data_IF_585379776634
#
_entry.id   IF_585379776634
#
_cell.length_a   1.000
_cell.length_b   1.000
_cell.length_c   1.000
_cell.angle_alpha   90.00
_cell.angle_beta   90.00
_cell.angle_gamma   90.00
#
_symmetry.space_group_name_H-M   'P 1'
#
loop_
_entity.id
_entity.type
_entity.pdbx_description
1 polymer ?
#
# COMPACT_ATOMS: atom_id res chain seq x y z
N UNK A 1 -21.05 5.59 -11.45
CA UNK A 1 -22.57 5.33 -12.01
C UNK A 1 -23.10 6.55 -12.07
N UNK A 2 -24.03 7.72 -13.34
CA UNK A 2 -24.32 8.68 -12.31
C UNK A 2 -25.51 8.46 -11.84
N UNK A 3 -25.24 9.67 -11.11
CA UNK A 3 -26.32 10.55 -9.93
C UNK A 3 -26.10 9.61 -8.74
N UNK A 4 -25.62 9.17 -8.61
CA UNK A 4 -25.05 8.93 -6.92
C UNK A 4 -24.30 10.44 -6.58
N UNK A 5 -24.62 10.59 -5.34
CA UNK A 5 -24.11 11.37 -4.44
C UNK A 5 -23.29 11.40 -3.94
N UNK A 6 -22.47 10.54 -3.53
CA UNK A 6 -21.51 10.09 -3.09
C UNK A 6 -20.72 8.50 -3.87
N UNK A 7 -19.59 8.90 -3.88
CA UNK A 7 -19.21 7.44 -4.59
C UNK A 7 -18.57 6.53 -3.57
N UNK A 8 -19.17 5.64 -3.62
CA UNK A 8 -18.79 4.41 -2.54
C UNK A 8 -17.43 3.85 -2.63
N UNK A 9 -16.81 3.57 -1.65
CA UNK A 9 -15.13 3.30 -1.77
C UNK A 9 -15.32 1.85 -1.87
N UNK A 10 -14.32 1.23 -2.77
CA UNK A 10 -13.99 -0.12 -3.13
C UNK A 10 -13.58 -0.96 -1.80
N UNK A 11 -13.98 -1.98 -1.65
CA UNK A 11 -13.81 -2.92 -1.06
C UNK A 11 -12.79 -4.40 -2.03
N UNK A 12 -13.00 -4.48 -3.33
CA UNK A 12 -11.88 -4.79 -3.84
C UNK A 12 -11.01 -3.95 -5.06
N UNK A 13 -10.03 -4.08 -5.50
CA UNK A 13 -9.39 -3.79 -6.56
C UNK A 13 -9.09 -4.52 -7.49
N UNK A 14 -8.71 -4.96 -8.84
CA UNK A 14 -8.10 -5.30 -9.75
C UNK A 14 -7.40 -4.86 -10.45
N UNK A 15 -6.13 -4.95 -10.51
CA UNK A 15 -4.65 -3.85 -11.05
C UNK A 15 -3.84 -4.81 -11.91
N UNK A 16 -4.57 -4.81 -13.11
CA UNK A 16 -3.58 -5.27 -14.28
C UNK A 16 -3.10 -4.38 -15.38
N UNK A 17 -1.63 -4.08 -14.73
CA UNK A 17 -1.34 -2.80 -15.94
C UNK A 17 -0.69 -3.67 -17.10
N UNK A 18 0.31 -3.19 -17.74
CA UNK A 18 0.53 -3.90 -18.74
C UNK A 18 1.97 -4.32 -19.17
N UNK A 19 2.25 -5.11 -19.08
CA UNK A 19 3.37 -6.07 -18.53
C UNK A 19 4.90 -5.11 -18.25
N UNK A 20 5.23 -4.38 -19.29
CA UNK A 20 6.35 -3.26 -19.67
C UNK A 20 6.22 -2.12 -18.15
N UNK A 21 5.26 -2.15 -17.47
CA UNK A 21 4.80 -0.39 -16.75
C UNK A 21 5.25 -1.50 -15.23
N UNK A 22 4.89 -2.59 -15.29
CA UNK A 22 5.21 -3.40 -13.48
C UNK A 22 7.19 -3.18 -13.42
N UNK A 23 7.77 -3.31 -14.41
CA UNK A 23 9.19 -3.29 -13.98
C UNK A 23 9.80 -1.55 -13.44
N UNK A 24 8.67 -0.52 -14.51
CA UNK A 24 8.74 1.06 -13.59
C UNK A 24 7.68 1.07 -12.57
N UNK A 25 7.59 0.29 -11.78
CA UNK A 25 6.78 0.14 -10.87
C UNK A 25 7.69 0.83 -9.63
N UNK A 26 7.66 1.58 -9.64
CA UNK A 26 9.15 2.60 -7.74
C UNK A 26 8.14 3.62 -7.71
N UNK A 27 8.79 4.00 -6.18
CA UNK A 27 8.10 5.17 -5.79
C UNK A 27 8.15 6.86 -6.70
N UNK A 28 7.19 7.12 -6.48
CA UNK A 28 6.88 8.57 -7.77
C UNK A 28 6.34 8.16 -8.86
N UNK A 29 6.62 6.85 -9.20
CA UNK A 29 6.10 6.39 -10.66
C UNK A 29 4.68 6.47 -10.82
N UNK A 30 4.43 7.09 -12.32
CA UNK A 30 2.46 7.04 -12.33
C UNK A 30 1.90 6.40 -11.78
N UNK A 31 2.27 4.66 -11.81
CA UNK A 31 1.56 3.29 -11.93
C UNK A 31 1.86 3.27 -9.58
N UNK A 32 3.07 3.55 -9.25
CA UNK A 32 2.95 4.04 -7.93
C UNK A 32 1.88 5.11 -7.65
N UNK A 33 1.82 6.18 -7.98
CA UNK A 33 0.85 7.46 -7.59
C UNK A 33 -0.61 6.91 -7.60
N UNK A 34 -0.86 5.46 -8.72
CA UNK A 34 -1.66 5.28 -9.04
C UNK A 34 -2.60 4.32 -7.60
N UNK A 35 -1.75 3.35 -7.56
CA UNK A 35 -2.03 2.73 -6.20
C UNK A 35 -2.09 3.46 -4.57
N UNK A 36 -1.11 4.81 -4.56
CA UNK A 36 -1.43 5.57 -3.49
C UNK A 36 -2.73 6.41 -3.67
N UNK A 37 -3.21 6.57 -4.57
CA UNK A 37 -4.42 7.21 -4.97
C UNK A 37 -5.62 6.13 -4.88
N UNK A 38 -5.26 5.27 -5.36
CA UNK A 38 -6.23 3.86 -4.70
C UNK A 38 -6.68 3.76 -3.25
N UNK A 39 -5.70 3.86 -2.53
CA UNK A 39 -5.37 3.63 -0.85
C UNK A 39 -6.15 4.42 0.00
N UNK A 40 -6.61 5.77 -0.45
CA UNK A 40 -7.55 6.82 -0.37
C UNK A 40 -8.68 6.64 0.33
N UNK A 41 -9.12 6.96 1.97
CA UNK A 41 -10.45 6.73 2.05
C UNK A 41 -12.03 7.00 1.28
N UNK A 42 -11.76 8.04 0.30
CA UNK A 42 -12.88 8.51 -0.50
C UNK A 42 -12.58 7.56 -1.90
N UNK A 43 -11.65 6.09 -1.86
CA UNK A 43 -11.48 5.76 -3.16
C UNK A 43 -11.92 3.90 -2.62
N UNK A 44 -11.25 3.45 -1.84
CA UNK A 44 -11.05 2.37 -1.07
C UNK A 44 -11.53 2.52 0.32
N UNK A 45 -12.39 1.42 0.90
CA UNK A 45 -12.91 0.95 2.29
C UNK A 45 -11.50 0.60 3.23
N UNK A 46 -11.31 0.42 4.32
CA UNK A 46 -10.62 0.32 5.26
C UNK A 46 -10.29 -1.49 5.01
N UNK A 47 -9.07 -2.18 4.97
CA UNK A 47 -9.02 -3.48 4.99
C UNK A 47 -9.65 -3.80 3.69
N UNK A 48 -9.70 -2.82 2.54
CA UNK A 48 -9.97 -3.48 1.11
C UNK A 48 -8.78 -4.50 0.61
N UNK A 49 -9.51 -5.04 -0.69
CA UNK A 49 -8.58 -5.73 -1.30
C UNK A 49 -7.56 -5.83 -2.99
N UNK A 50 -6.07 -5.32 -2.79
CA UNK A 50 -5.79 -5.08 -4.28
C UNK A 50 -5.26 -6.57 -4.98
N UNK A 51 -5.71 -6.87 -5.47
CA UNK A 51 -5.48 -8.05 -6.67
C UNK A 51 -4.67 -7.18 -8.07
N UNK A 52 -3.47 -7.71 -7.85
CA UNK A 52 -1.69 -7.14 -8.41
C UNK A 52 -1.73 -7.94 -9.38
N UNK A 53 -1.53 -8.22 -11.02
CA UNK A 53 -0.78 -9.12 -11.54
C UNK A 53 0.61 -8.19 -11.94
N UNK A 54 1.26 -9.15 -11.88
CA UNK A 54 2.63 -8.77 -12.18
C UNK A 54 3.42 -10.09 -13.21
N UNK A 55 4.05 -10.14 -14.33
CA UNK A 55 5.24 -10.78 -14.66
C UNK A 55 5.93 -11.63 -13.06
N UNK A 56 6.43 -13.09 -13.41
CA UNK A 56 7.16 -13.80 -12.17
C UNK A 56 8.34 -12.89 -12.56
N UNK A 57 8.42 -12.84 -11.00
CA UNK A 57 9.83 -12.38 -10.54
C UNK A 57 10.26 -10.77 -10.95
N UNK A 58 8.87 -10.59 -11.17
CA UNK A 58 9.19 -8.75 -11.28
C UNK A 58 9.78 -8.25 -9.97
N UNK A 59 10.51 -7.16 -9.40
CA UNK A 59 10.90 -6.41 -8.51
C UNK A 59 10.42 -4.93 -8.65
N UNK A 60 9.67 -5.05 -7.63
CA UNK A 60 9.03 -3.40 -7.73
C UNK A 60 8.44 -2.48 -6.42
N UNK A 61 8.36 -1.48 -6.14
CA UNK A 61 8.07 -0.86 -5.04
C UNK A 61 6.50 -0.53 -4.97
N UNK A 62 5.94 -1.08 -3.84
CA UNK A 62 5.13 -0.93 -3.57
C UNK A 62 4.30 0.28 -2.07
N UNK A 63 3.54 1.36 -2.71
CA UNK A 63 3.25 2.04 -1.27
C UNK A 63 3.03 1.05 -0.11
N UNK A 64 3.71 1.47 0.54
CA UNK A 64 3.46 1.04 2.51
C UNK A 64 1.83 0.79 3.25
N UNK A 65 0.77 0.74 2.57
CA UNK A 65 -0.34 0.71 2.96
C UNK A 65 -0.72 -0.06 2.29
N UNK A 66 0.00 -0.58 1.54
CA UNK A 66 -0.73 -2.42 0.75
C UNK A 66 0.34 -2.79 1.09
N UNK A 67 0.12 -4.49 2.35
CA UNK A 67 0.34 -5.10 2.59
C UNK A 67 0.58 -6.34 1.62
N UNK A 68 1.65 -6.99 1.08
CA UNK A 68 1.37 -8.22 0.49
C UNK A 68 0.96 -9.42 1.27
N UNK A 69 -0.35 -9.80 1.58
CA UNK A 69 -0.50 -11.21 2.54
C UNK A 69 -0.03 -12.50 1.76
N UNK A 70 -0.94 -12.68 0.17
CA UNK A 70 -0.71 -13.81 -0.08
C UNK A 70 -0.08 -13.61 -1.68
N UNK A 71 0.34 -14.67 -2.63
CA UNK A 71 1.19 -14.41 -3.44
C UNK A 71 0.77 -15.52 -4.23
N UNK A 72 0.05 -15.76 -5.69
CA UNK A 72 -0.15 -17.01 -6.26
C UNK A 72 0.66 -17.06 -7.69
N UNK A 73 1.44 -18.08 -8.01
CA UNK A 73 1.95 -18.25 -9.45
C UNK A 73 1.26 -18.97 -10.17
N UNK A 74 1.45 -18.80 -11.47
CA UNK A 74 0.78 -19.24 -12.38
C UNK A 74 1.34 -18.98 -13.73
N UNK A 75 1.56 -19.85 -14.81
CA UNK A 75 1.88 -19.77 -16.19
C UNK A 75 2.49 -17.99 -16.28
N UNK A 76 4.12 -18.17 -15.28
CA UNK A 76 4.93 -17.36 -15.59
C UNK A 76 4.33 -16.01 -14.94
N UNK A 77 3.15 -15.95 -14.04
CA UNK A 77 2.58 -14.61 -13.77
C UNK A 77 2.46 -14.55 -12.08
N UNK A 78 2.74 -13.82 -11.53
CA UNK A 78 2.27 -13.47 -9.99
C UNK A 78 1.25 -12.75 -9.96
N UNK A 79 -0.05 -13.41 -9.21
CA UNK A 79 -1.02 -12.37 -8.86
C UNK A 79 -0.77 -12.69 -7.14
N UNK A 80 -0.86 -10.67 -6.80
CA UNK A 80 -0.15 -10.92 -5.41
C UNK A 80 -1.64 -10.31 -4.93
N UNK A 81 -2.19 -10.64 -3.90
CA UNK A 81 -3.60 -10.14 -2.92
C UNK A 81 -2.54 -9.09 -1.56
N UNK A 82 -2.76 -8.27 -1.72
CA UNK A 82 -2.56 -7.03 -0.88
C UNK A 82 -3.90 -6.75 0.03
N UNK A 83 -3.79 -6.39 1.03
CA UNK A 83 -4.74 -5.97 2.07
C UNK A 83 -4.48 -4.56 2.50
N UNK A 84 -5.21 -3.38 2.22
CA UNK A 84 -5.13 -2.18 2.61
C UNK A 84 -4.82 -2.10 3.99
N UNK A 85 -3.59 -1.42 4.70
CA UNK A 85 -3.52 -1.41 6.13
C UNK A 85 -3.05 0.21 6.18
N UNK A 86 -3.88 1.35 6.33
CA UNK A 86 -3.95 2.51 6.79
C UNK A 86 -3.76 2.53 8.42
N UNK A 87 -4.13 1.76 9.12
CA UNK A 87 -3.98 2.20 10.61
C UNK A 87 -2.52 1.56 10.72
N UNK A 88 -2.01 0.58 10.21
CA UNK A 88 -0.49 -0.48 10.58
C UNK A 88 0.36 1.19 10.29
N UNK A 89 0.57 2.22 9.73
CA UNK A 89 0.99 3.17 9.26
C UNK A 89 1.14 3.93 10.11
N UNK A 90 0.00 4.42 10.78
CA UNK A 90 -0.25 5.64 12.13
C UNK A 90 0.32 4.54 13.28
N UNK A 91 0.38 4.15 13.49
CA UNK A 91 0.74 3.12 14.90
C UNK A 91 1.80 3.05 14.73
N UNK A 92 2.57 2.85 13.91
CA UNK A 92 4.23 2.83 13.38
C UNK A 92 5.28 4.34 13.47
N UNK A 93 4.28 5.42 13.10
CA UNK A 93 4.72 6.94 13.38
C UNK A 93 4.48 7.06 15.21
N UNK A 94 3.81 6.84 15.14
CA UNK A 94 3.08 7.39 16.96
C UNK A 94 3.91 6.29 17.75
N UNK A 95 4.42 5.02 17.58
CA UNK A 95 5.96 4.68 18.15
C UNK A 95 7.42 4.85 17.79
N UNK A 96 7.38 5.12 16.53
CA UNK A 96 9.02 5.84 16.47
C UNK A 96 9.31 7.38 17.80
N UNK A 97 7.86 7.78 17.13
CA UNK A 97 8.28 9.30 17.86
C UNK A 97 8.23 9.39 19.57
N UNK A 98 7.48 7.87 20.30
CA UNK A 98 7.72 7.55 21.44
C UNK A 98 9.03 6.96 22.27
N UNK A 99 9.55 6.43 21.03
CA UNK A 99 10.76 5.77 21.32
C UNK A 99 11.71 6.92 21.20
N UNK A 100 11.95 7.85 20.33
CA UNK A 100 12.97 8.95 20.41
C UNK A 100 12.69 10.23 21.17
N UNK A 101 11.69 10.08 22.14
CA UNK A 101 11.03 10.95 23.06
C UNK A 101 11.27 10.83 24.46
N UNK A 102 11.79 9.30 24.79
CA UNK A 102 12.14 8.85 25.23
C UNK A 102 13.74 8.52 25.67
N UNK A 103 14.56 8.50 24.30
CA UNK A 103 15.85 8.64 24.43
C UNK A 103 16.54 9.86 24.60
N UNK A 104 15.47 11.01 24.54
CA UNK A 104 15.96 12.16 24.49
C UNK A 104 15.99 12.65 25.96
N UNK A 105 14.93 12.08 26.67
CA UNK A 105 14.84 12.52 28.51
C UNK A 105 15.83 11.81 29.14
N UNK A 106 15.99 10.54 28.52
CA UNK A 106 17.02 9.69 29.37
C UNK A 106 18.89 10.07 29.25
N UNK A 107 18.75 11.12 28.63
CA UNK A 107 20.54 11.37 28.44
C UNK A 107 20.01 13.17 29.72
N UNK A 108 18.89 13.82 29.94
CA UNK A 108 18.81 14.92 30.64
C UNK A 108 19.35 14.31 32.30
N UNK A 109 19.07 12.84 32.93
CA UNK A 109 19.13 12.78 34.01
C UNK A 109 20.76 12.31 34.47
N UNK A 110 21.82 12.32 33.69
CA UNK A 110 23.52 11.87 34.05
C UNK A 110 24.07 13.45 34.61
N UNK A 111 23.54 14.50 34.93
CA UNK A 111 24.55 15.23 35.29
C UNK A 111 24.81 15.82 37.11
#
# INVERSE_FOLDING_TARGET
PRNVGDFVPFDLVFFDPPYRMIEGLSAGSPLYRSLERLSRPTVSADGAWLCLRTPERSVFDLPPTWIIERKLTMSNMDILLCLLDRAGLEGEEEQTAQDQTYLEESLDDEE
#
